data_IF_192801938825
#
_entry.id   IF_192801938825
#
_cell.length_a   1.000
_cell.length_b   1.000
_cell.length_c   1.000
_cell.angle_alpha   90.00
_cell.angle_beta   90.00
_cell.angle_gamma   90.00
#
_symmetry.space_group_name_H-M   'P 1'
#
loop_
_entity.id
_entity.type
_entity.pdbx_description
1 polymer ?
#
# COMPACT_ATOMS: atom_id res chain seq x y z
N UNK A 1 18.83 -4.77 4.42
CA UNK A 1 18.67 -5.14 3.12
C UNK A 1 17.79 -5.85 3.22
N UNK A 2 16.17 -5.06 2.54
CA UNK A 2 15.12 -5.79 2.31
C UNK A 2 15.20 -7.04 1.59
N UNK A 3 14.60 -8.18 1.87
CA UNK A 3 14.19 -9.47 1.31
C UNK A 3 13.15 -9.65 0.52
N UNK A 4 13.25 -9.72 -0.70
CA UNK A 4 12.42 -9.48 -1.79
C UNK A 4 12.16 -10.74 -2.18
N UNK A 5 10.85 -11.11 -2.62
CA UNK A 5 10.50 -12.57 -3.00
C UNK A 5 9.53 -11.96 -4.09
N UNK A 6 9.94 -12.57 -5.46
CA UNK A 6 9.01 -12.63 -6.67
C UNK A 6 7.55 -13.35 -6.88
N UNK A 7 6.87 -13.04 -6.94
CA UNK A 7 5.33 -13.67 -7.51
C UNK A 7 5.54 -13.68 -9.39
N UNK A 8 5.46 -14.96 -9.46
CA UNK A 8 5.54 -14.96 -10.93
C UNK A 8 4.12 -14.74 -11.39
N UNK A 9 3.42 -14.50 -13.11
CA UNK A 9 2.14 -15.33 -13.67
C UNK A 9 1.34 -14.07 -13.63
N UNK A 10 2.01 -12.51 -13.22
CA UNK A 10 1.27 -11.02 -12.92
C UNK A 10 1.38 -10.40 -14.22
N UNK A 11 0.21 -10.15 -14.90
CA UNK A 11 0.12 -9.52 -16.20
C UNK A 11 0.80 -8.01 -15.71
N UNK A 12 1.76 -7.65 -16.87
CA UNK A 12 2.18 -5.73 -16.84
C UNK A 12 1.62 -5.25 -18.12
N UNK A 13 0.83 -4.35 -18.15
CA UNK A 13 0.08 -3.46 -19.02
C UNK A 13 1.46 -2.98 -19.89
N UNK A 14 2.49 -2.50 -18.83
CA UNK A 14 3.59 -1.58 -19.81
C UNK A 14 4.53 -1.39 -19.02
N UNK A 15 5.41 -0.34 -19.77
CA UNK A 15 6.87 0.38 -18.95
C UNK A 15 7.24 1.23 -19.23
N UNK A 16 7.46 1.98 -18.21
CA UNK A 16 7.74 3.43 -18.08
C UNK A 16 9.53 3.26 -16.99
N UNK A 17 10.51 4.02 -17.41
CA UNK A 17 11.38 4.23 -16.86
C UNK A 17 11.48 5.20 -16.09
N UNK A 18 10.97 6.59 -16.18
CA UNK A 18 11.26 7.62 -15.21
C UNK A 18 9.79 7.30 -14.52
N UNK A 19 10.14 7.39 -13.19
CA UNK A 19 9.62 6.69 -12.12
C UNK A 19 9.10 8.46 -11.29
N UNK A 20 8.00 9.16 -10.92
CA UNK A 20 8.16 10.49 -9.57
C UNK A 20 7.39 10.03 -8.49
N UNK A 21 6.57 9.23 -8.50
CA UNK A 21 5.39 8.95 -7.13
C UNK A 21 6.02 7.48 -6.67
N UNK A 22 6.02 7.46 -5.37
CA UNK A 22 5.76 6.05 -4.55
C UNK A 22 4.34 6.12 -4.11
N UNK A 23 3.69 5.04 -4.41
CA UNK A 23 2.35 5.21 -4.02
C UNK A 23 1.66 4.21 -2.76
N UNK A 24 1.63 4.62 -1.38
CA UNK A 24 1.22 3.68 -0.50
C UNK A 24 -0.44 3.07 -0.62
N UNK A 25 -0.78 1.96 -0.18
CA UNK A 25 -2.15 1.56 0.36
C UNK A 25 -2.05 0.43 0.72
N UNK A 26 -2.84 -0.50 1.16
CA UNK A 26 -3.24 -1.78 1.54
C UNK A 26 -4.39 -2.45 0.39
N UNK A 27 -4.09 -3.70 1.02
CA UNK A 27 -4.16 -4.81 0.13
C UNK A 27 -6.14 -4.95 0.47
N UNK A 28 -6.35 -4.33 1.58
CA UNK A 28 -8.15 -4.81 2.07
C UNK A 28 -8.35 -6.13 2.50
N UNK A 29 -7.30 -7.14 2.78
CA UNK A 29 -7.53 -8.49 2.65
C UNK A 29 -6.00 -9.17 3.00
N UNK A 30 -6.01 -10.52 3.65
CA UNK A 30 -4.67 -10.87 3.85
C UNK A 30 -3.67 -11.21 2.73
N UNK A 31 -2.83 -11.66 2.38
CA UNK A 31 -1.69 -11.67 1.38
C UNK A 31 -2.05 -12.86 0.30
N UNK A 32 -2.54 -14.16 0.82
CA UNK A 32 -3.13 -15.28 0.16
C UNK A 32 -4.28 -15.18 -0.41
N UNK A 33 -5.15 -14.56 0.09
CA UNK A 33 -6.31 -13.88 -0.79
C UNK A 33 -5.99 -13.15 -1.76
N UNK A 34 -5.45 -12.10 -1.25
CA UNK A 34 -4.98 -11.23 -2.09
C UNK A 34 -4.26 -11.25 -3.69
N UNK A 35 -3.37 -12.28 -3.16
CA UNK A 35 -2.66 -13.01 -4.55
C UNK A 35 -3.44 -13.81 -5.15
N UNK A 36 -4.54 -14.58 -4.60
CA UNK A 36 -5.18 -15.67 -4.79
C UNK A 36 -6.33 -14.61 -6.14
N UNK A 37 -6.77 -13.51 -5.66
CA UNK A 37 -7.47 -12.76 -5.90
C UNK A 37 -7.27 -12.42 -7.44
N UNK A 38 -5.78 -12.30 -7.71
CA UNK A 38 -5.17 -11.43 -8.75
C UNK A 38 -4.93 -12.66 -9.64
N UNK A 39 -4.98 -13.92 -9.43
CA UNK A 39 -5.43 -14.80 -10.60
C UNK A 39 -6.85 -15.44 -10.83
N UNK A 40 -8.02 -15.10 -10.20
CA UNK A 40 -9.40 -15.47 -10.16
C UNK A 40 -9.93 -14.59 -10.65
N UNK A 41 -9.93 -13.36 -10.21
CA UNK A 41 -11.01 -12.42 -10.47
C UNK A 41 -11.31 -11.78 -11.56
N UNK A 42 -12.48 -11.65 -12.30
CA UNK A 42 -12.82 -11.23 -13.31
C UNK A 42 -11.92 -12.05 -14.30
N UNK A 43 -12.13 -13.82 -14.05
CA UNK A 43 -12.03 -14.51 -15.05
C UNK A 43 -10.24 -14.65 -15.42
N UNK A 44 -9.71 -13.53 -14.26
CA UNK A 44 -8.14 -13.32 -14.44
C UNK A 44 -7.64 -12.46 -15.36
N UNK A 45 -8.70 -11.28 -15.50
CA UNK A 45 -8.89 -9.89 -16.00
C UNK A 45 -8.53 -9.13 -15.51
N UNK A 46 -8.31 -9.43 -13.65
CA UNK A 46 -8.13 -8.20 -13.09
C UNK A 46 -6.88 -7.66 -13.51
N UNK A 47 -6.75 -6.25 -13.27
CA UNK A 47 -5.53 -5.30 -13.68
C UNK A 47 -4.77 -4.49 -12.60
N UNK A 48 -5.38 -4.01 -11.33
CA UNK A 48 -5.34 -3.34 -10.47
C UNK A 48 -4.39 -4.62 -9.79
N UNK A 49 -2.79 -4.29 -10.18
CA UNK A 49 -1.63 -5.08 -9.32
C UNK A 49 -0.63 -3.52 -9.24
N UNK A 50 -0.04 -4.04 -7.79
CA UNK A 50 0.76 -3.22 -7.71
C UNK A 50 2.26 -3.62 -7.39
N UNK A 51 3.39 -2.71 -7.51
CA UNK A 51 4.70 -3.44 -8.01
C UNK A 51 5.32 -4.30 -6.92
N UNK A 52 4.86 -3.72 -5.52
CA UNK A 52 5.58 -4.46 -4.20
C UNK A 52 3.64 -4.56 -3.38
N UNK A 53 4.06 -5.75 -2.74
CA UNK A 53 3.18 -5.90 -1.36
C UNK A 53 4.09 -6.51 -0.71
N UNK A 54 4.06 -5.61 0.96
CA UNK A 54 4.70 -5.98 2.27
C UNK A 54 3.97 -6.74 2.95
N UNK A 55 3.92 -7.90 3.45
CA UNK A 55 3.27 -8.88 4.31
C UNK A 55 3.63 -8.04 5.36
N UNK A 56 2.18 -8.76 6.52
CA UNK A 56 2.51 -8.54 8.02
C UNK A 56 4.02 -8.91 8.69
N UNK A 57 4.49 -10.10 8.59
CA UNK A 57 5.70 -9.92 8.86
C UNK A 57 7.44 -9.34 7.88
N UNK A 58 6.99 -8.53 7.55
CA UNK A 58 7.62 -7.51 6.23
C UNK A 58 8.63 -7.84 5.62
N UNK A 59 7.84 -9.27 5.12
CA UNK A 59 8.58 -9.43 3.52
C UNK A 59 7.96 -8.85 2.82
N UNK A 60 8.51 -8.77 1.86
CA UNK A 60 8.65 -7.81 0.33
C UNK A 60 8.13 -8.84 -0.91
N UNK A 61 7.38 -8.81 -1.48
CA UNK A 61 7.03 -9.57 -2.74
C UNK A 61 6.80 -8.40 -4.06
N UNK A 62 7.60 -8.75 -4.89
CA UNK A 62 7.48 -8.11 -5.79
C UNK A 62 6.35 -8.75 -6.81
N UNK A 63 5.68 -8.23 -7.39
CA UNK A 63 4.09 -8.45 -8.67
C UNK A 63 4.58 -8.25 -9.72
N UNK A 64 5.01 -6.97 -10.21
CA UNK A 64 5.70 -6.25 -10.96
C UNK A 64 7.24 -5.73 -10.80
N UNK A 65 8.23 -5.60 -12.08
CA UNK A 65 9.09 -4.93 -12.17
C UNK A 65 8.81 -3.58 -11.78
N UNK A 66 9.45 -2.62 -11.39
CA UNK A 66 9.50 -1.28 -10.56
C UNK A 66 9.57 -0.36 -12.12
N UNK A 67 9.86 -0.47 -12.97
CA UNK A 67 9.86 0.13 -14.44
C UNK A 67 8.00 -0.46 -14.80
N UNK A 68 7.81 -1.55 -14.62
CA UNK A 68 6.53 -1.74 -15.11
C UNK A 68 5.26 -1.20 -14.00
N UNK A 69 4.09 -1.11 -14.91
CA UNK A 69 2.85 -0.97 -14.18
C UNK A 69 1.71 -1.35 -15.06
N UNK A 70 0.47 -1.21 -14.14
CA UNK A 70 -1.19 -1.87 -14.75
C UNK A 70 -2.01 -0.87 -14.39
N UNK A 71 -3.33 -1.34 -14.41
CA UNK A 71 -4.57 -0.10 -14.60
C UNK A 71 -4.90 -0.05 -13.13
N UNK A 72 -4.32 0.55 -12.08
CA UNK A 72 -4.22 0.54 -10.85
C UNK A 72 -5.26 1.74 -10.53
N UNK A 73 -5.15 2.82 -11.42
CA UNK A 73 -5.96 4.12 -11.14
C UNK A 73 -6.61 4.37 -12.93
N UNK A 74 -7.41 4.27 -12.93
CA UNK A 74 -8.32 5.05 -14.43
C UNK A 74 -7.20 5.92 -14.97
N UNK A 75 -6.36 7.51 -14.69
CA UNK A 75 -5.63 8.00 -15.14
C UNK A 75 -4.04 6.79 -15.16
N UNK A 76 -3.71 7.11 -16.59
CA UNK A 76 -3.20 6.05 -16.97
C UNK A 76 -1.66 7.09 -16.50
N UNK A 77 -1.09 8.06 -16.70
CA UNK A 77 -0.53 9.49 -16.02
C UNK A 77 0.14 8.69 -14.96
N UNK A 78 -0.77 8.65 -14.03
CA UNK A 78 -0.42 8.37 -12.44
C UNK A 78 0.25 7.03 -12.66
N UNK A 79 -0.70 6.15 -12.82
CA UNK A 79 -0.05 4.69 -13.43
C UNK A 79 1.71 4.63 -14.41
N UNK A 80 1.87 5.03 -14.83
CA UNK A 80 2.96 5.04 -15.37
C UNK A 80 4.35 5.64 -14.55
N UNK A 81 3.64 7.16 -14.15
CA UNK A 81 4.85 8.13 -13.44
C UNK A 81 4.72 7.37 -12.30
N UNK A 82 4.08 6.38 -11.09
CA UNK A 82 3.90 5.56 -9.98
C UNK A 82 4.76 4.27 -9.63
N UNK A 83 5.57 4.25 -8.54
CA UNK A 83 5.49 2.89 -7.66
C UNK A 83 4.58 2.30 -7.00
N UNK A 84 3.64 1.18 -7.18
CA UNK A 84 2.99 1.21 -6.13
C UNK A 84 3.32 0.21 -4.76
N UNK A 85 3.12 0.67 -3.60
CA UNK A 85 3.64 -0.37 -2.44
C UNK A 85 1.86 -0.41 -2.07
N UNK A 86 1.69 -1.59 -1.74
CA UNK A 86 0.68 -2.52 -0.18
C UNK A 86 0.97 -2.92 0.53
N UNK A 87 0.75 -2.36 1.57
CA UNK A 87 0.54 -3.07 2.86
C UNK A 87 -0.22 -3.98 3.14
N UNK A 88 0.41 -5.52 3.67
CA UNK A 88 -0.82 -6.49 4.20
C UNK A 88 -1.56 -5.95 5.04
N UNK A 89 -3.12 -5.35 4.73
CA UNK A 89 -3.88 -5.23 5.86
C UNK A 89 -5.36 -4.99 5.53
N UNK A 90 -6.32 -5.58 6.32
CA UNK A 90 -7.56 -5.79 6.03
C UNK A 90 -8.51 -4.17 6.36
N UNK A 91 -7.85 -3.84 6.19
CA UNK A 91 -8.57 -2.25 5.78
C UNK A 91 -9.64 -2.21 7.17
N UNK A 92 -10.48 -1.73 7.06
CA UNK A 92 -11.86 -1.26 8.24
C UNK A 92 -11.95 -2.80 8.84
N UNK A 93 -12.81 -2.26 9.53
CA UNK A 93 -13.53 -3.74 10.47
C UNK A 93 -14.48 -3.72 11.11
N UNK A 94 -15.53 -4.61 10.90
CA UNK A 94 -17.33 -4.23 11.72
C UNK A 94 -16.93 -4.98 13.00
N UNK A 95 -17.25 -4.53 14.34
CA UNK A 95 -17.53 -4.74 15.15
C UNK A 95 -18.83 -6.04 15.03
N UNK A 96 -19.03 -7.10 15.19
CA UNK A 96 -19.85 -8.37 15.03
C UNK A 96 -20.59 -8.32 16.49
N UNK A 97 -21.87 -7.95 16.35
CA UNK A 97 -23.17 -7.89 17.62
C UNK A 97 -22.69 -9.67 18.18
N UNK A 98 -22.83 -9.48 19.84
CA UNK A 98 -22.59 -10.17 20.32
C UNK A 98 -21.63 -11.69 20.55
N UNK A 99 -20.30 -11.13 19.61
CA UNK A 99 -19.10 -11.65 19.39
C UNK A 99 -17.81 -10.81 19.83
N UNK A 100 -16.85 -11.37 20.59
CA UNK A 100 -15.55 -10.23 20.89
C UNK A 100 -14.68 -10.97 19.47
N UNK A 101 -14.82 -10.22 18.44
CA UNK A 101 -14.42 -10.49 17.24
C UNK A 101 -14.93 -9.33 15.89
N UNK A 102 -14.03 -9.00 15.00
CA UNK A 102 -14.01 -7.76 13.82
C UNK A 102 -14.34 -8.72 12.29
N UNK A 103 -14.99 -8.31 11.54
CA UNK A 103 -14.93 -8.98 10.06
C UNK A 103 -14.27 -7.55 9.36
N UNK A 104 -13.67 -8.02 8.25
CA UNK A 104 -13.50 -7.18 7.20
C UNK A 104 -14.52 -7.52 6.12
N UNK A 105 -14.55 -6.38 4.93
CA UNK A 105 -15.99 -6.18 3.87
C UNK A 105 -15.88 -7.60 3.31
N UNK A 106 -15.12 -8.76 3.29
CA UNK A 106 -15.73 -9.82 2.88
C UNK A 106 -15.07 -11.09 3.82
N UNK A 107 -15.48 -10.77 5.14
CA UNK A 107 -16.01 -11.54 5.76
C UNK A 107 -14.63 -12.04 6.80
N UNK A 108 -13.32 -11.95 6.57
CA UNK A 108 -12.20 -12.73 7.32
C UNK A 108 -12.77 -11.82 8.49
N UNK A 109 -12.28 -12.97 9.60
CA UNK A 109 -12.52 -12.92 10.92
C UNK A 109 -11.11 -12.27 11.33
N UNK A 110 -11.37 -11.31 12.20
CA UNK A 110 -9.96 -10.22 13.21
C UNK A 110 -10.40 -10.81 14.90
N UNK A 111 -9.73 -11.06 15.50
CA UNK A 111 -9.87 -11.51 16.77
C UNK A 111 -8.60 -10.39 17.56
N UNK A 112 -7.86 -10.31 16.97
CA UNK A 112 -6.65 -9.21 17.40
C UNK A 112 -7.27 -7.33 18.04
N UNK A 113 -6.58 -6.98 18.91
CA UNK A 113 -6.06 -5.53 19.43
C UNK A 113 -6.37 -4.58 17.76
N UNK A 114 -7.63 -3.93 17.95
CA UNK A 114 -7.92 -3.04 16.64
C UNK A 114 -7.27 -1.37 16.90
N UNK A 115 -7.29 -1.09 16.10
CA UNK A 115 -7.31 0.26 16.19
C UNK A 115 -8.19 1.23 15.84
N UNK A 116 -8.81 2.39 16.85
CA UNK A 116 -10.11 2.91 16.93
C UNK A 116 -9.78 4.20 16.55
N UNK A 117 -10.51 4.51 15.89
CA UNK A 117 -10.14 6.07 15.01
C UNK A 117 -11.66 6.23 14.15
N UNK A 118 -12.52 6.83 14.31
CA UNK A 118 -13.67 7.10 13.39
C UNK A 118 -12.74 7.95 12.17
N UNK A 119 -12.93 7.63 11.31
CA UNK A 119 -12.63 8.14 9.86
C UNK A 119 -13.21 7.47 8.90
N UNK A 120 -13.83 9.03 8.07
CA UNK A 120 -14.88 7.90 7.07
C UNK A 120 -16.19 8.00 7.61
N UNK A 121 -16.73 6.82 7.07
CA UNK A 121 -17.93 5.70 7.80
C UNK A 121 -17.71 4.84 8.76
N UNK A 122 -16.04 4.52 8.51
CA UNK A 122 -15.41 3.41 9.67
C UNK A 122 -14.80 3.99 10.81
N UNK A 123 -14.66 3.05 12.01
CA UNK A 123 -14.21 3.03 13.62
C UNK A 123 -12.87 2.09 13.77
N UNK A 124 -13.08 0.90 13.03
CA UNK A 124 -12.21 0.17 13.48
C UNK A 124 -11.40 -0.57 12.40
N UNK A 125 -10.24 -0.74 12.67
CA UNK A 125 -9.07 -0.46 11.13
C UNK A 125 -8.28 -1.77 12.48
N UNK A 126 -7.61 -2.16 10.94
CA UNK A 126 -6.35 -3.28 11.37
C UNK A 126 -4.91 -2.23 11.85
N UNK A 127 -4.53 -2.76 12.92
CA UNK A 127 -2.97 -1.98 12.40
C UNK A 127 -1.97 -2.85 12.06
N UNK A 128 -1.08 -1.17 11.52
CA UNK A 128 0.50 -1.86 10.97
C UNK A 128 1.24 -2.23 11.57
N UNK A 129 1.92 -3.22 11.14
CA UNK A 129 2.79 -3.97 12.15
C UNK A 129 4.35 -2.75 12.15
N UNK A 130 5.50 -2.94 13.14
CA UNK A 130 6.53 -2.14 12.86
C UNK A 130 7.18 -2.67 11.95
N UNK A 131 7.02 -4.39 11.94
CA UNK A 131 7.92 -4.83 10.46
C UNK A 131 7.64 -4.42 8.59
N UNK A 132 6.15 -4.30 8.89
CA UNK A 132 5.40 -3.52 7.82
C UNK A 132 6.32 -1.96 7.40
N UNK A 133 6.01 -1.50 8.34
CA UNK A 133 6.80 0.14 8.77
C UNK A 133 8.18 0.43 8.38
N UNK A 134 8.75 -0.43 9.11
CA UNK A 134 10.28 -0.89 8.83
C UNK A 134 10.61 -1.09 7.46
N UNK A 135 10.08 -2.52 6.80
CA UNK A 135 10.21 -3.07 5.52
C UNK A 135 9.70 -2.12 4.08
N UNK A 136 9.04 -1.10 4.59
CA UNK A 136 8.25 -0.06 3.59
C UNK A 136 9.17 1.16 3.44
N UNK A 137 9.88 1.29 4.74
CA UNK A 137 10.41 2.56 5.05
C UNK A 137 12.18 2.14 3.85
N UNK A 138 12.75 0.96 4.47
CA UNK A 138 13.93 0.54 3.43
C UNK A 138 13.43 0.59 2.24
N UNK A 139 12.45 -0.08 1.83
CA UNK A 139 11.97 -0.49 0.05
C UNK A 139 12.07 1.18 -0.23
N UNK A 140 10.93 2.17 0.27
CA UNK A 140 11.50 3.69 -0.62
C UNK A 140 12.67 4.62 -0.25
N UNK A 141 13.35 3.87 0.32
CA UNK A 141 14.80 4.11 0.31
C UNK A 141 15.62 3.98 -1.05
N UNK A 142 15.43 2.40 -0.95
CA UNK A 142 16.00 2.03 -2.51
C UNK A 142 15.29 3.05 -3.67
N UNK A 143 14.20 3.22 -3.67
CA UNK A 143 13.33 3.52 -4.80
C UNK A 143 13.81 4.61 -5.22
N UNK A 144 13.84 5.61 -3.65
CA UNK A 144 14.43 6.79 -4.00
C UNK A 144 15.78 7.36 -4.25
N UNK A 145 16.85 6.17 -4.33
CA UNK A 145 17.95 6.08 -5.25
C UNK A 145 18.32 5.70 -6.53
N UNK A 146 17.28 4.77 -6.77
CA UNK A 146 17.38 4.07 -7.87
C UNK A 146 16.23 4.70 -9.00
N UNK A 147 15.59 5.60 -8.56
CA UNK A 147 15.08 5.90 -9.58
C UNK A 147 14.83 7.47 -9.52
N UNK A 148 15.81 8.34 -8.80
CA UNK A 148 15.77 9.91 -8.39
C UNK A 148 14.44 10.31 -8.30
N UNK A 149 13.87 9.47 -7.45
CA UNK A 149 12.41 10.02 -6.70
C UNK A 149 12.47 11.00 -5.59
N UNK A 150 11.83 11.91 -5.09
CA UNK A 150 12.45 13.32 -4.29
C UNK A 150 12.20 12.93 -2.83
N UNK A 151 12.65 12.87 -2.35
CA UNK A 151 12.52 12.34 -0.59
C UNK A 151 11.29 12.87 0.04
N UNK A 152 10.73 13.67 -0.44
CA UNK A 152 9.13 13.90 0.54
C UNK A 152 8.25 13.03 0.47
N UNK A 153 7.13 13.54 1.40
CA UNK A 153 6.21 12.85 1.52
C UNK A 153 4.91 13.33 2.07
N UNK A 154 3.65 13.28 1.84
CA UNK A 154 2.90 14.17 1.85
C UNK A 154 2.26 14.17 3.47
N UNK A 155 2.96 13.01 4.19
CA UNK A 155 2.62 12.44 4.97
C UNK A 155 1.19 12.58 5.94
N UNK A 156 -0.07 12.69 5.32
CA UNK A 156 -1.34 12.08 5.23
C UNK A 156 -2.36 11.51 4.90
N UNK A 157 -3.28 10.86 5.03
CA UNK A 157 -3.85 10.63 4.31
C UNK A 157 -4.86 11.14 3.81
N UNK A 158 -5.48 12.09 3.65
CA UNK A 158 -6.30 13.20 3.25
C UNK A 158 -6.79 13.27 1.76
N UNK A 159 -7.41 14.01 0.70
CA UNK A 159 -7.46 14.30 -0.45
C UNK A 159 -6.77 15.68 -0.68
N UNK A 160 -5.64 15.33 -1.71
CA UNK A 160 -4.89 17.00 -2.01
C UNK A 160 -4.93 16.92 -3.26
N UNK A 161 -5.47 18.38 -3.72
CA UNK A 161 -5.63 18.47 -5.41
C UNK A 161 -4.14 18.89 -5.68
N UNK A 162 -4.01 18.59 -6.76
CA UNK A 162 -3.01 18.97 -8.32
C UNK A 162 -2.09 17.10 -7.41
N UNK A 163 -2.20 15.92 -7.00
CA UNK A 163 -1.79 15.28 -6.11
C UNK A 163 -0.97 14.48 -6.81
N UNK A 164 -1.61 14.82 -8.03
CA UNK A 164 -0.99 14.03 -9.52
C UNK A 164 0.62 14.75 -10.01
N UNK A 165 0.58 15.54 -9.25
CA UNK A 165 2.11 16.32 -9.90
C UNK A 165 3.25 16.21 -8.73
N UNK A 166 2.79 15.90 -7.51
CA UNK A 166 3.61 15.46 -6.10
C UNK A 166 4.91 14.69 -7.22
N UNK A 167 5.88 15.30 -6.61
CA UNK A 167 7.04 14.22 -6.87
C UNK A 167 7.40 13.59 -5.57
N UNK A 168 7.48 12.17 -5.15
CA UNK A 168 7.79 11.67 -4.01
C UNK A 168 6.81 10.64 -3.21
N UNK A 169 6.25 10.35 -1.82
CA UNK A 169 5.46 9.52 -1.15
C UNK A 169 4.56 10.35 -0.80
N UNK A 170 3.12 9.78 -1.42
CA UNK A 170 1.80 9.86 -1.15
C UNK A 170 0.97 8.69 -1.15
N UNK A 171 -0.13 8.60 0.01
CA UNK A 171 -1.38 7.87 -0.27
C UNK A 171 -2.20 7.87 -0.91
N UNK A 172 -2.52 6.41 -1.20
CA UNK A 172 -3.85 6.42 -2.12
C UNK A 172 -4.87 7.08 -1.77
N UNK A 173 -5.25 7.87 -0.66
CA UNK A 173 -6.12 8.36 -0.26
C UNK A 173 -6.13 9.80 -0.63
N UNK A 174 -4.94 9.98 -1.07
CA UNK A 174 -4.68 11.63 -1.53
C UNK A 174 -5.33 11.70 -2.72
N UNK A 175 -5.69 10.77 -3.85
CA UNK A 175 -5.70 11.04 -4.86
C UNK A 175 -7.42 11.09 -5.31
N UNK A 176 -8.05 10.92 -3.85
CA UNK A 176 -9.64 10.25 -3.73
C UNK A 176 -10.17 10.10 -2.28
N UNK A 177 -11.26 10.98 -2.03
CA UNK A 177 -11.89 10.69 -0.94
C UNK A 177 -12.59 9.62 -0.28
N UNK A 178 -12.22 8.81 -1.67
CA UNK A 178 -13.08 7.31 -2.01
C UNK A 178 -12.56 6.17 -1.17
N UNK A 179 -11.08 6.74 -1.48
CA UNK A 179 -10.07 5.40 -1.43
C UNK A 179 -9.76 5.37 0.04
N UNK A 180 -9.60 4.24 0.67
CA UNK A 180 -8.92 4.15 1.77
C UNK A 180 -7.88 3.19 2.24
N UNK A 181 -7.08 3.52 1.19
CA UNK A 181 -5.76 2.98 1.43
C UNK A 181 -4.59 3.86 1.95
N UNK A 182 -4.21 3.45 2.88
CA UNK A 182 -3.74 3.68 4.61
C UNK A 182 -4.57 3.86 4.92
N UNK A 183 -5.17 3.16 5.90
CA UNK A 183 -5.95 3.44 7.09
C UNK A 183 -5.27 4.44 8.02
N UNK A 184 -6.50 5.28 8.77
CA UNK A 184 -5.75 6.06 10.20
C UNK A 184 -5.07 5.38 10.93
N UNK A 185 -4.97 4.02 10.73
CA UNK A 185 -3.81 3.49 11.73
C UNK A 185 -2.52 3.01 11.01
N UNK A 186 -2.00 3.96 10.38
CA UNK A 186 -0.93 4.18 9.41
C UNK A 186 -0.12 5.37 10.48
N UNK A 187 0.74 4.54 10.93
CA UNK A 187 1.47 5.63 11.84
C UNK A 187 2.59 7.03 11.13
N UNK A 188 1.87 7.85 10.32
CA UNK A 188 2.66 8.43 9.78
C UNK A 188 3.91 9.26 10.11
N UNK A 189 3.82 10.08 11.47
CA UNK A 189 4.98 10.41 11.94
C UNK A 189 6.25 9.86 12.52
N UNK A 190 5.46 8.16 12.87
CA UNK A 190 6.47 6.96 12.70
C UNK A 190 7.23 6.76 11.58
N UNK A 191 6.24 6.68 10.88
CA UNK A 191 7.06 6.74 8.99
C UNK A 191 8.26 7.52 8.54
N UNK A 192 7.69 9.14 8.55
CA UNK A 192 8.58 10.32 8.27
C UNK A 192 9.73 10.32 9.57
N UNK A 193 9.71 9.59 10.46
CA UNK A 193 10.81 9.75 11.39
C UNK A 193 12.06 9.23 10.90
N UNK A 194 11.81 7.88 10.63
CA UNK A 194 12.31 6.27 10.14
C UNK A 194 12.85 7.19 8.70
N UNK A 195 12.24 7.46 8.14
CA UNK A 195 12.62 7.63 6.78
C UNK A 195 13.64 8.84 6.54
N UNK A 196 13.62 10.02 7.47
CA UNK A 196 14.46 10.80 7.89
C UNK A 196 15.84 10.05 8.68
N UNK A 197 15.91 9.23 9.55
CA UNK A 197 16.94 8.52 10.20
C UNK A 197 17.71 8.25 9.17
N UNK A 198 19.03 9.06 8.64
CA UNK A 198 19.93 7.80 7.88
C UNK A 198 20.54 7.21 9.24
N UNK A 199 20.79 5.92 8.59
CA UNK A 199 21.18 4.84 9.86
C UNK A 199 22.70 5.64 9.54
N UNK A 200 23.30 6.07 10.34
CA UNK A 200 24.74 6.55 10.49
C UNK A 200 25.30 4.86 10.46
N UNK A 201 25.85 4.08 9.62
CA UNK A 201 26.78 3.24 9.50
C UNK A 201 28.01 3.14 9.46
#
# INVERSE_FOLDING_TARGET
>A
MVKIENIEGVKCFGKQKKKKQIILTHTSRNLKDYISSLKYRYNGKYDKVPNFIISRDGVVYRLLPEIGFSNYFQEENINRNSIIISLENLGWLQKMPLNDYYVNWIGDIYKEQVYERKWRDYFFWQPYTEKQINSCVELCKTLFNEYSIDKKCVGHNTKVEGIERFEGIVSKSNFDSKYTGLSPAFNFENFLKKLENEQLV
#
